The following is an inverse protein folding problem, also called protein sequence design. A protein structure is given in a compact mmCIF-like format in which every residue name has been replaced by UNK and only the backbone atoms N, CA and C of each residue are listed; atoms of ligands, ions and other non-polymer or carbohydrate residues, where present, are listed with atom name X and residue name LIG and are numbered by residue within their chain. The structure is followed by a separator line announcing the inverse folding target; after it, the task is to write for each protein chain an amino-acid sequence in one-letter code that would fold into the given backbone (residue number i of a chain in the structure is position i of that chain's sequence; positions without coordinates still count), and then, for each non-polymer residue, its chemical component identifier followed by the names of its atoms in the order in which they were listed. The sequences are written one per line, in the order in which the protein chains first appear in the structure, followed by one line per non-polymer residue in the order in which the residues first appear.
data_IF_938546471398
#
_entry.id   IF_938546471398
#
_cell.length_a   1.000
_cell.length_b   1.000
_cell.length_c   1.000
_cell.angle_alpha   90.00
_cell.angle_beta   90.00
_cell.angle_gamma   90.00
#
_symmetry.space_group_name_H-M   'P 1'
#
loop_
_entity.id
_entity.type
_entity.pdbx_description
1 polymer ?
#
# COMPACT_ATOMS: atom_id res chain seq x y z
N UNK A 1 5.78 2.72 -6.35
CA UNK A 1 4.49 1.44 -6.58
C UNK A 1 4.42 0.13 -6.88
N UNK A 2 5.07 -0.24 -8.26
CA UNK A 2 5.76 -1.67 -8.82
C UNK A 2 6.58 -2.01 -7.49
N UNK A 3 7.45 -0.94 -7.45
CA UNK A 3 8.67 -1.20 -6.29
C UNK A 3 8.07 -1.18 -4.94
N UNK A 4 6.89 -0.99 -4.80
CA UNK A 4 6.20 -1.51 -3.13
C UNK A 4 5.57 -2.23 -3.41
N UNK A 5 5.06 -3.36 -4.12
CA UNK A 5 4.46 -4.47 -4.37
C UNK A 5 4.22 -4.74 -5.82
N UNK A 6 4.05 -6.19 -5.52
CA UNK A 6 4.07 -6.79 -7.33
C UNK A 6 2.35 -7.42 -7.09
N UNK A 7 1.82 -7.43 -5.56
CA UNK A 7 0.60 -7.37 -5.75
C UNK A 7 -0.55 -6.34 -4.98
N UNK A 8 -1.87 -6.29 -4.87
CA UNK A 8 -2.74 -5.72 -4.17
C UNK A 8 -2.13 -5.70 -2.58
N UNK A 9 -1.87 -4.38 -1.96
CA UNK A 9 -1.21 -3.93 -0.31
C UNK A 9 -2.36 -4.25 0.83
N UNK A 10 -3.61 -4.68 0.43
CA UNK A 10 -4.89 -5.58 1.51
C UNK A 10 -4.32 -6.73 2.01
N UNK A 11 -4.90 -6.70 3.00
CA UNK A 11 -4.18 -7.89 3.74
C UNK A 11 -4.61 -9.26 2.53
N UNK A 12 -3.86 -10.18 2.78
CA UNK A 12 -4.15 -11.35 2.43
C UNK A 12 -4.64 -11.74 0.57
N UNK A 13 -4.68 -10.31 0.47
CA UNK A 13 -5.38 -10.15 -1.28
C UNK A 13 -3.66 -10.44 -2.38
N UNK A 14 -4.17 -11.57 -3.25
CA UNK A 14 -2.81 -12.02 -4.14
C UNK A 14 -3.30 -11.62 -5.79
N UNK A 15 -4.19 -10.47 -5.91
CA UNK A 15 -4.68 -10.01 -7.26
C UNK A 15 -3.22 -9.04 -7.25
N UNK A 16 -2.51 -9.54 -8.98
CA UNK A 16 -1.78 -8.62 -9.55
C UNK A 16 -1.55 -7.37 -9.44
N UNK A 17 -0.64 -6.65 -9.33
CA UNK A 17 -0.46 -5.52 -9.48
C UNK A 17 -0.69 -4.55 -10.73
N UNK A 18 -0.90 -5.73 -11.44
CA UNK A 18 -1.17 -5.47 -12.90
C UNK A 18 -2.75 -5.09 -13.50
N UNK A 19 -3.40 -5.98 -12.20
CA UNK A 19 -5.19 -5.37 -12.08
C UNK A 19 -5.46 -4.27 -10.90
N UNK A 20 -4.16 -3.83 -10.47
CA UNK A 20 -4.24 -2.78 -9.20
C UNK A 20 -4.19 -1.47 -9.86
N UNK A 21 -5.19 -0.52 -9.15
CA UNK A 21 -5.32 0.66 -9.50
C UNK A 21 -4.16 1.70 -8.38
N UNK A 22 -4.18 2.72 -9.03
CA UNK A 22 -3.34 3.71 -7.82
C UNK A 22 -4.23 3.99 -7.21
N UNK A 23 -4.27 3.78 -5.70
CA UNK A 23 -5.36 4.41 -4.62
C UNK A 23 -4.31 5.57 -3.67
N UNK A 24 -4.82 6.30 -3.54
CA UNK A 24 -4.58 7.48 -2.24
C UNK A 24 -4.79 6.96 -1.16
N UNK A 25 -4.17 6.67 -0.07
CA UNK A 25 -4.14 6.67 1.48
C UNK A 25 -4.83 8.17 2.02
N UNK A 26 -3.99 9.31 1.79
CA UNK A 26 -5.00 10.32 1.99
C UNK A 26 -5.81 10.85 0.34
N UNK A 27 -6.93 10.40 0.46
CA UNK A 27 -7.84 11.01 -1.10
C UNK A 27 -7.33 12.26 -1.53
N UNK A 28 -7.80 12.21 -2.45
CA UNK A 28 -7.24 13.64 -3.16
C UNK A 28 -8.56 14.65 -3.07
N UNK A 29 -9.72 13.96 -3.00
CA UNK A 29 -11.08 14.91 -2.49
C UNK A 29 -10.88 15.62 -0.85
N UNK A 30 -9.71 15.22 -0.05
CA UNK A 30 -9.70 15.75 0.82
C UNK A 30 -8.03 16.44 1.25
N UNK A 31 -7.58 16.80 0.00
CA UNK A 31 -6.26 17.25 -0.67
C UNK A 31 -5.17 16.50 -0.42
N UNK A 32 -5.26 14.88 -0.33
CA UNK A 32 -4.29 14.47 -0.78
C UNK A 32 -3.57 14.32 -1.99
N UNK A 33 -2.05 14.65 -2.33
CA UNK A 33 -1.52 14.51 -3.67
C UNK A 33 -1.32 13.30 -4.19
N UNK A 34 -0.86 13.26 -5.48
CA UNK A 34 -0.91 12.50 -6.20
C UNK A 34 1.13 12.16 -6.27
N UNK A 35 1.34 11.60 -5.06
CA UNK A 35 2.67 11.37 -4.78
C UNK A 35 2.76 9.13 -4.52
N UNK A 36 4.14 9.09 -4.48
CA UNK A 36 4.62 7.94 -4.52
C UNK A 36 4.83 7.67 -2.88
N UNK A 37 4.64 8.87 -2.43
CA UNK A 37 4.28 8.79 -0.42
C UNK A 37 2.97 8.60 -0.37
N UNK A 38 2.15 9.12 -0.71
CA UNK A 38 0.60 8.54 -0.82
C UNK A 38 -0.03 7.95 -1.37
N UNK A 39 0.49 7.21 -2.47
CA UNK A 39 -0.19 6.08 -3.31
C UNK A 39 0.00 4.44 -2.86
N UNK A 40 -0.78 3.79 -2.92
CA UNK A 40 -0.20 2.30 -3.10
C UNK A 40 -1.57 1.27 -3.89
N UNK A 41 -1.25 0.04 -4.31
CA UNK A 41 -1.70 -0.67 -5.42
C UNK A 41 -3.01 -1.09 -4.74
N UNK A 42 -4.07 -1.11 -4.81
CA UNK A 42 -5.63 -1.94 -4.57
C UNK A 42 -6.22 -2.01 -6.16
N UNK A 43 -6.09 -3.61 -5.68
CA UNK A 43 -7.38 -4.38 -6.80
C UNK A 43 -8.53 -3.38 -6.75
N UNK A 44 -9.61 -3.63 -7.97
CA UNK A 44 -10.54 -3.04 -8.08
C UNK A 44 -12.09 -2.85 -6.80
N UNK A 45 -11.98 -4.33 -6.40
CA UNK A 45 -12.40 -4.31 -4.94
C UNK A 45 -12.26 -4.11 -4.24
N UNK A 46 -10.68 -4.15 -3.49
CA UNK A 46 -10.21 -2.80 -2.56
C UNK A 46 -10.13 -1.80 -2.74
N UNK A 47 -9.96 -1.51 -3.78
CA UNK A 47 -10.39 0.09 -3.67
C UNK A 47 -11.59 0.88 -3.29
N UNK A 48 -12.12 0.51 -3.87
CA UNK A 48 -14.00 0.64 -3.60
C UNK A 48 -14.67 0.17 -2.14
N UNK A 49 -13.06 -0.47 -1.25
CA UNK A 49 -13.74 -0.58 0.05
C UNK A 49 -12.91 0.10 1.32
N UNK A 50 -11.98 1.06 0.74
CA UNK A 50 -10.71 1.23 1.32
C UNK A 50 -11.50 2.83 2.25
N UNK A 51 -12.15 3.18 1.29
CA UNK A 51 -12.68 4.39 2.01
C UNK A 51 -14.01 3.84 3.04
N UNK A 52 -14.60 2.87 3.11
CA UNK A 52 -15.06 2.09 4.06
C UNK A 52 -14.99 1.73 5.63
N UNK A 53 -14.27 2.90 6.45
CA UNK A 53 -14.19 2.67 7.53
C UNK A 53 -14.13 1.09 8.53
N UNK A 54 -15.70 0.57 8.09
CA UNK A 54 -15.65 -1.21 8.77
C UNK A 54 -14.95 -2.34 8.03
N UNK A 55 -14.10 -1.24 7.25
CA UNK A 55 -13.21 -2.63 5.98
C UNK A 55 -11.64 -2.69 6.60
N UNK A 56 -11.45 -1.12 6.96
CA UNK A 56 -10.16 -0.49 7.52
C UNK A 56 -9.00 -0.27 5.91
N UNK A 57 -8.06 0.14 5.80
CA UNK A 57 -7.05 1.03 4.90
C UNK A 57 -6.14 1.02 4.75
N UNK A 58 -5.38 1.20 3.85
CA UNK A 58 -3.69 1.24 4.03
C UNK A 58 -3.39 2.49 4.08
N UNK A 59 -2.22 2.48 4.58
CA UNK A 59 -1.35 4.11 5.01
C UNK A 59 0.20 3.67 4.89
N UNK A 60 1.27 4.75 4.69
CA UNK A 60 2.50 4.40 5.03
C UNK A 60 2.75 4.27 6.26
N UNK A 61 3.82 3.67 6.73
CA UNK A 61 4.30 3.68 7.90
C UNK A 61 5.69 3.52 7.75
N UNK A 62 6.66 4.44 8.09
CA UNK A 62 7.78 4.09 7.69
C UNK A 62 8.61 4.13 6.47
N UNK A 63 8.21 4.29 5.73
CA UNK A 63 7.66 4.04 4.41
C UNK A 63 7.51 2.66 3.65
N UNK A 64 6.99 1.56 4.28
CA UNK A 64 6.40 0.37 4.17
C UNK A 64 4.55 1.02 3.74
N UNK A 65 4.51 0.02 2.87
CA UNK A 65 2.78 0.29 2.54
C UNK A 65 2.25 -0.60 4.29
N UNK A 66 0.91 -0.64 4.45
CA UNK A 66 0.40 -1.49 5.62
C UNK A 66 -0.85 -1.24 5.13
N UNK A 67 -1.45 -2.39 5.96
CA UNK A 67 -2.79 -2.44 5.79
C UNK A 67 -3.09 -2.61 7.66
N UNK A 68 -4.23 -1.31 7.66
CA UNK A 68 -4.91 -1.25 9.01
C UNK A 68 -5.82 -1.55 9.15
N UNK A 69 -6.46 -2.85 10.30
CA UNK A 69 -7.75 -3.22 10.00
C UNK A 69 -8.89 -1.89 10.66
N UNK A 70 -10.22 -2.80 10.59
CA UNK A 70 -11.24 -1.51 11.29
C UNK A 70 -10.76 -1.28 12.99
N UNK A 71 -10.17 -2.13 13.77
CA UNK A 71 -10.04 -2.52 14.75
C UNK A 71 -8.16 -1.89 15.14
N UNK A 72 -7.54 -1.28 14.35
CA UNK A 72 -6.03 -0.79 14.45
C UNK A 72 -5.34 -2.12 14.31
N UNK A 73 -5.15 -2.96 14.12
CA UNK A 73 -4.38 -4.11 14.03
C UNK A 73 -3.57 -3.89 12.53
N UNK A 74 -2.32 -3.78 12.64
CA UNK A 74 -1.54 -3.29 11.93
C UNK A 74 -0.65 -4.62 11.10
N UNK A 75 -0.97 -4.55 9.75
CA UNK A 75 0.35 -5.62 8.74
C UNK A 75 0.89 -5.04 7.61
N UNK A 76 2.12 -5.10 7.40
CA UNK A 76 2.65 -4.83 6.84
C UNK A 76 2.38 -5.50 5.35
N UNK A 77 2.27 -4.82 3.76
CA UNK A 77 1.35 -5.29 3.33
C UNK A 77 2.62 -4.97 1.75
N UNK A 78 3.30 -4.29 1.64
CA UNK A 78 4.38 -3.75 0.71
C UNK A 78 6.03 -4.08 1.05
N UNK A 79 7.06 -4.16 0.25
CA UNK A 79 8.27 -4.48 1.06
C UNK A 79 8.92 -3.01 1.23
N UNK A 80 9.45 -3.93 2.20
CA UNK A 80 10.77 -3.12 2.98
C UNK A 80 11.69 -2.17 2.47
N UNK A 81 11.43 -1.39 1.75
CA UNK A 81 12.76 -0.63 0.90
C UNK A 81 13.73 -0.47 1.95
N UNK A 82 13.74 -0.17 3.57
CA UNK A 82 14.68 -0.07 4.05
C UNK A 82 15.86 -1.07 4.47
N UNK A 83 14.84 -2.37 4.72
CA UNK A 83 15.76 -3.51 5.19
C UNK A 83 16.12 -3.89 3.96
N UNK A 84 15.37 -4.05 2.91
CA UNK A 84 16.31 -4.07 1.04
C UNK A 84 17.84 -3.63 1.25
N UNK A 85 17.67 -2.37 1.42
CA UNK A 85 18.87 -1.42 1.49
C UNK A 85 20.27 -1.80 1.96
N UNK A 86 19.46 -1.73 2.85
CA UNK A 86 20.43 -2.65 4.32
C UNK A 86 21.35 -3.80 3.66
N UNK A 87 20.70 -4.75 3.32
CA UNK A 87 21.18 -6.16 2.51
C UNK A 87 21.73 -5.92 1.02
N UNK A 88 21.68 -4.64 0.59
CA UNK A 88 22.17 -4.83 -1.22
C UNK A 88 23.74 -5.03 -1.16
N UNK A 89 24.34 -5.62 -1.31
CA UNK A 89 25.47 -6.09 -2.39
C UNK A 89 25.42 -5.07 -3.54
N UNK A 90 26.32 -4.24 -3.71
CA UNK A 90 26.78 -3.15 -4.67
C UNK A 90 27.13 -4.40 -5.88
N UNK A 91 26.33 -3.95 -6.64
CA UNK A 91 26.80 -5.33 -8.07
C UNK A 91 28.66 -4.24 -8.44
N UNK A 92 29.61 -5.39 -8.99
CA UNK A 92 31.16 -5.61 -8.94
C UNK A 92 31.04 -4.59 -10.18
#
# INVERSE_FOLDING_TARGET
MLADSTTCTWKGCKAPASECDAHHMVEHQHGGETTPANLGWLCKYHNSQAARGTRGHTERRDGQITYVSPYGNVTATGADHKARADNRKPPD
#
